data_IF_114765580115
#
_entry.id   IF_114765580115
#
_cell.length_a   1.000
_cell.length_b   1.000
_cell.length_c   1.000
_cell.angle_alpha   90.00
_cell.angle_beta   90.00
_cell.angle_gamma   90.00
#
_symmetry.space_group_name_H-M   'P 1'
#
loop_
_entity.id
_entity.type
_entity.pdbx_description
1 polymer ?
#
# COMPACT_ATOMS: atom_id res chain seq x y z
N UNK A 1 6.40 -18.23 -37.10
CA UNK A 1 6.39 -17.23 -35.69
C UNK A 1 4.83 -17.28 -34.94
N UNK A 2 5.23 -17.22 -33.77
CA UNK A 2 4.55 -17.32 -33.03
C UNK A 2 3.63 -15.95 -32.18
N UNK A 3 2.63 -15.89 -31.93
CA UNK A 3 2.56 -14.57 -30.88
C UNK A 3 1.25 -15.41 -30.02
N UNK A 4 2.15 -14.76 -28.32
CA UNK A 4 1.07 -15.39 -27.47
C UNK A 4 0.49 -14.21 -26.99
N UNK A 5 -0.58 -14.15 -27.00
CA UNK A 5 -1.37 -13.04 -25.95
C UNK A 5 -2.33 -13.77 -25.13
N UNK A 6 -2.96 -12.81 -24.42
CA UNK A 6 -3.57 -13.07 -23.08
C UNK A 6 -5.43 -12.47 -23.42
N UNK A 7 -6.44 -12.86 -22.83
CA UNK A 7 -7.85 -11.82 -23.01
C UNK A 7 -7.25 -10.24 -22.91
N UNK A 8 -6.78 -9.99 -21.83
CA UNK A 8 -6.38 -9.10 -21.38
C UNK A 8 -4.78 -8.50 -20.82
N UNK A 9 -3.99 -7.20 -21.27
CA UNK A 9 -2.81 -6.80 -20.35
C UNK A 9 -1.85 -7.40 -20.61
N UNK A 10 -1.02 -8.03 -19.83
CA UNK A 10 0.68 -8.40 -20.83
C UNK A 10 0.32 -9.62 -20.02
N UNK A 11 0.72 -10.57 -21.61
CA UNK A 11 0.66 -12.39 -21.30
C UNK A 11 1.63 -12.47 -20.51
N UNK A 12 1.54 -13.33 -19.72
CA UNK A 12 2.68 -14.03 -18.97
C UNK A 12 2.25 -13.58 -17.34
N UNK A 13 1.73 -12.77 -17.11
CA UNK A 13 1.53 -11.97 -15.48
C UNK A 13 -0.04 -12.11 -15.10
N UNK A 14 -0.23 -12.81 -13.82
CA UNK A 14 -1.50 -13.52 -13.30
C UNK A 14 -2.23 -14.58 -14.27
N UNK A 15 -1.47 -14.92 -15.62
CA UNK A 15 -2.11 -15.96 -16.86
C UNK A 15 -0.94 -17.09 -16.66
N UNK A 16 -1.68 -18.32 -17.83
CA UNK A 16 -1.11 -19.54 -17.86
C UNK A 16 0.30 -19.20 -18.62
N UNK A 17 0.49 -18.34 -19.48
CA UNK A 17 1.22 -17.74 -20.22
C UNK A 17 2.60 -18.07 -20.13
N UNK A 18 2.90 -17.75 -18.65
CA UNK A 18 4.14 -17.75 -17.94
C UNK A 18 4.85 -19.22 -18.48
N UNK A 19 3.84 -20.11 -18.19
CA UNK A 19 4.25 -21.84 -18.14
C UNK A 19 5.43 -21.74 -20.09
N UNK A 20 4.22 -21.25 -20.63
CA UNK A 20 5.05 -21.80 -22.27
C UNK A 20 6.40 -20.38 -22.31
N UNK A 21 6.10 -19.21 -21.98
CA UNK A 21 7.28 -18.28 -21.91
C UNK A 21 8.57 -19.47 -21.54
N UNK A 22 8.80 -19.71 -20.29
CA UNK A 22 9.46 -20.62 -19.72
C UNK A 22 9.79 -21.55 -20.06
N UNK A 23 9.01 -22.38 -21.27
CA UNK A 23 9.60 -23.75 -21.60
C UNK A 23 9.87 -23.64 -23.01
N UNK A 24 9.89 -22.25 -23.44
CA UNK A 24 10.15 -21.76 -24.82
C UNK A 24 11.84 -21.52 -24.73
N UNK A 25 12.00 -20.24 -23.18
CA UNK A 25 13.59 -20.19 -23.05
C UNK A 25 14.42 -21.24 -22.61
N UNK A 26 14.07 -22.56 -21.93
CA UNK A 26 14.47 -24.27 -21.86
C UNK A 26 14.93 -24.60 -22.93
N UNK A 27 14.31 -24.41 -23.74
CA UNK A 27 14.56 -25.41 -25.43
C UNK A 27 15.12 -24.43 -26.40
N UNK A 28 15.69 -23.10 -25.72
CA UNK A 28 16.80 -22.30 -26.14
C UNK A 28 15.85 -21.26 -27.74
N UNK A 29 14.52 -21.40 -27.05
CA UNK A 29 13.87 -20.36 -28.35
C UNK A 29 13.86 -19.00 -27.97
N UNK A 30 13.83 -17.86 -29.12
CA UNK A 30 14.08 -17.03 -28.66
C UNK A 30 12.87 -16.30 -28.26
N UNK A 31 12.19 -15.45 -27.06
CA UNK A 31 11.42 -14.84 -26.98
C UNK A 31 11.54 -13.30 -27.13
N UNK A 32 10.82 -12.59 -27.90
CA UNK A 32 10.60 -10.92 -27.54
C UNK A 32 9.52 -10.77 -26.52
N UNK A 33 9.19 -9.75 -26.18
CA UNK A 33 8.93 -9.07 -25.32
C UNK A 33 8.21 -7.85 -25.66
N UNK A 34 7.06 -7.53 -26.47
CA UNK A 34 6.21 -5.93 -26.90
C UNK A 34 5.71 -5.19 -25.34
N UNK A 35 6.48 -4.34 -25.08
CA UNK A 35 5.54 -3.44 -24.12
C UNK A 35 4.35 -3.00 -24.35
N UNK A 36 3.65 -3.37 -23.42
CA UNK A 36 2.46 -2.75 -23.50
C UNK A 36 1.39 -2.81 -22.10
N UNK A 37 -0.08 -2.38 -22.56
CA UNK A 37 -1.09 -2.22 -21.37
C UNK A 37 -0.81 -3.54 -20.25
N UNK A 38 -1.14 -2.59 -18.84
CA UNK A 38 -0.90 -3.63 -17.70
C UNK A 38 -1.91 -2.75 -16.60
N UNK A 39 -2.87 -3.86 -16.24
CA UNK A 39 -3.63 -3.13 -15.18
C UNK A 39 -3.57 -2.32 -14.12
N UNK A 40 -2.42 -3.30 -13.41
CA UNK A 40 -2.10 -2.53 -12.20
C UNK A 40 -0.68 -1.21 -12.26
N UNK A 41 -0.10 -1.30 -13.28
CA UNK A 41 1.21 -0.33 -12.82
C UNK A 41 0.11 1.14 -13.88
N UNK A 42 -1.13 0.39 -14.66
CA UNK A 42 -2.36 1.65 -15.16
C UNK A 42 -3.05 1.81 -13.34
N UNK A 43 -3.29 1.18 -12.66
CA UNK A 43 -4.06 1.31 -11.36
C UNK A 43 -3.16 2.11 -10.60
N UNK A 44 -2.19 1.96 -10.29
CA UNK A 44 -0.37 2.54 -9.68
C UNK A 44 -0.30 3.93 -9.73
N UNK A 45 -0.53 4.14 -11.51
CA UNK A 45 0.13 5.09 -11.95
C UNK A 45 -1.55 6.35 -11.57
N UNK A 46 -2.56 5.84 -11.82
CA UNK A 46 -4.24 6.53 -11.20
C UNK A 46 -4.43 7.04 -10.42
N UNK A 47 -3.99 5.80 -9.03
CA UNK A 47 -3.88 6.38 -7.68
C UNK A 47 -3.48 7.31 -6.92
N UNK A 48 -2.18 8.01 -7.64
CA UNK A 48 -1.33 8.71 -7.08
C UNK A 48 -0.40 8.44 -5.47
N UNK A 49 -0.49 7.31 -5.48
CA UNK A 49 0.14 6.34 -4.41
C UNK A 49 1.67 6.44 -4.91
N UNK A 50 2.82 5.72 -3.84
CA UNK A 50 3.93 5.53 -4.45
C UNK A 50 4.37 4.77 -5.31
N UNK A 51 5.21 5.23 -6.69
CA UNK A 51 5.27 4.26 -7.81
C UNK A 51 6.63 3.80 -7.79
N UNK A 52 7.71 4.60 -7.19
CA UNK A 52 8.55 3.96 -6.92
C UNK A 52 9.33 2.81 -6.32
N UNK A 53 8.40 1.97 -5.66
CA UNK A 53 8.55 0.82 -5.12
C UNK A 53 7.16 0.23 -4.72
N UNK A 54 7.20 -0.93 -5.13
CA UNK A 54 6.01 -1.56 -4.74
C UNK A 54 5.63 -3.04 -5.40
N UNK A 55 5.20 -3.56 -4.67
CA UNK A 55 4.60 -4.96 -4.75
C UNK A 55 2.94 -5.59 -5.60
N UNK A 56 3.27 -6.46 -6.07
CA UNK A 56 2.10 -6.60 -6.82
C UNK A 56 2.25 -8.12 -6.61
N UNK A 57 0.97 -8.86 -6.08
CA UNK A 57 0.92 -9.98 -5.73
C UNK A 57 -0.33 -10.74 -6.27
N UNK A 58 -1.08 -10.32 -7.74
CA UNK A 58 -2.25 -11.08 -8.07
C UNK A 58 -3.31 -11.16 -7.72
N UNK A 59 -3.89 -12.16 -7.44
CA UNK A 59 -5.40 -12.60 -6.33
C UNK A 59 -4.47 -12.56 -5.09
N UNK A 60 -5.69 -12.58 -3.74
CA UNK A 60 -5.20 -12.94 -2.44
C UNK A 60 -5.65 -14.54 -2.86
N UNK A 61 -5.70 -15.34 -1.85
CA UNK A 61 -6.38 -16.64 -1.49
C UNK A 61 -7.85 -16.32 -1.26
N UNK A 62 -8.57 -17.41 -2.04
CA UNK A 62 -10.18 -17.52 -1.80
C UNK A 62 -10.60 -17.52 -0.61
N UNK A 63 -9.82 -19.04 0.08
CA UNK A 63 -10.07 -19.52 1.56
C UNK A 63 -9.91 -18.23 2.67
N UNK A 64 -11.17 -17.54 3.05
CA UNK A 64 -10.46 -17.00 4.40
C UNK A 64 -9.52 -16.87 5.48
N UNK A 65 -9.20 -18.07 5.79
CA UNK A 65 -7.65 -18.37 6.62
C UNK A 65 -6.74 -18.33 5.73
N UNK A 66 -6.63 -18.68 4.90
CA UNK A 66 -5.25 -18.24 3.75
C UNK A 66 -5.10 -16.81 3.46
N UNK A 67 -6.08 -16.28 2.75
CA UNK A 67 -6.45 -14.78 2.93
C UNK A 67 -5.77 -13.81 3.66
N UNK A 68 -6.69 -14.43 5.21
CA UNK A 68 -6.16 -13.54 6.62
C UNK A 68 -4.84 -13.84 6.77
N UNK A 69 -3.87 -15.12 6.60
CA UNK A 69 -2.48 -14.96 6.75
C UNK A 69 -1.83 -14.46 5.92
N UNK A 70 -2.21 -14.48 3.83
CA UNK A 70 -1.71 -13.49 3.30
C UNK A 70 -1.54 -11.93 3.92
N UNK A 71 -3.06 -11.79 4.30
CA UNK A 71 -3.21 -10.17 4.86
C UNK A 71 -2.66 -9.51 6.09
N UNK A 72 -2.04 -10.56 6.66
CA UNK A 72 -0.73 -10.83 8.05
C UNK A 72 0.13 -10.20 7.46
N UNK A 73 0.92 -10.53 6.75
CA UNK A 73 1.96 -10.45 5.96
C UNK A 73 2.11 -9.52 5.45
N UNK A 74 1.40 -8.91 4.77
CA UNK A 74 1.25 -7.84 3.88
C UNK A 74 0.96 -6.53 4.44
N UNK A 75 0.58 -6.54 6.06
CA UNK A 75 0.27 -5.37 6.62
C UNK A 75 2.16 -5.26 7.63
N UNK A 76 2.91 -5.79 7.27
CA UNK A 76 4.37 -5.45 7.44
C UNK A 76 5.00 -4.86 6.01
N UNK A 77 4.03 -4.88 5.69
CA UNK A 77 4.76 -4.32 3.98
C UNK A 77 5.03 -3.16 4.12
N UNK A 78 6.24 -2.40 3.69
CA UNK A 78 6.76 -1.07 3.66
C UNK A 78 6.64 -0.28 2.34
N UNK A 79 6.17 -1.34 1.07
CA UNK A 79 5.65 -0.23 -0.28
C UNK A 79 4.39 -0.19 -0.71
N UNK A 80 4.06 0.19 -1.67
CA UNK A 80 2.35 0.03 -2.15
C UNK A 80 2.43 -1.32 -2.39
N UNK A 81 1.35 -1.91 -1.91
CA UNK A 81 0.88 -3.49 -2.35
C UNK A 81 -0.57 -2.95 -3.53
N UNK A 82 -0.42 -3.61 -4.45
CA UNK A 82 -1.64 -3.76 -5.57
C UNK A 82 -1.91 -5.35 -6.01
N UNK A 83 -3.17 -5.75 -5.32
CA UNK A 83 -4.12 -7.27 -5.69
C UNK A 83 -4.93 -6.79 -6.90
N UNK A 84 -5.28 -7.70 -7.63
CA UNK A 84 -6.10 -7.91 -8.32
C UNK A 84 -7.33 -8.70 -7.47
N UNK A 85 -8.78 -8.13 -7.47
CA UNK A 85 -9.92 -8.46 -6.79
C UNK A 85 -11.07 -8.76 -8.04
N UNK A 86 -11.51 -9.90 -7.42
CA UNK A 86 -13.37 -10.24 -8.07
C UNK A 86 -13.80 -9.44 -7.35
N UNK A 87 -15.25 -9.05 -8.14
CA UNK A 87 -16.49 -8.06 -7.74
C UNK A 87 -16.86 -8.42 -6.52
N UNK A 88 -17.52 -9.66 -6.75
CA UNK A 88 -18.08 -10.20 -5.58
C UNK A 88 -16.95 -10.81 -4.32
N UNK A 89 -16.34 -10.92 -4.49
CA UNK A 89 -15.29 -10.79 -3.49
C UNK A 89 -14.58 -9.34 -2.54
N UNK A 90 -14.92 -8.27 -3.14
CA UNK A 90 -14.42 -7.17 -2.71
C UNK A 90 -14.37 -6.58 -0.84
N UNK A 91 -16.11 -7.14 -1.31
CA UNK A 91 -16.43 -6.71 0.37
C UNK A 91 -16.06 -7.49 1.29
N UNK A 92 -15.80 -8.89 1.50
CA UNK A 92 -15.55 -9.48 2.05
C UNK A 92 -13.76 -9.50 2.64
N UNK A 93 -12.85 -9.28 1.56
CA UNK A 93 -11.41 -8.98 1.49
C UNK A 93 -11.14 -7.25 2.18
N UNK A 94 -12.09 -6.27 2.41
CA UNK A 94 -12.37 -5.02 3.15
C UNK A 94 -12.79 -5.47 4.29
N UNK A 95 -13.49 -6.49 4.65
CA UNK A 95 -13.86 -6.78 5.97
C UNK A 95 -12.47 -7.36 6.62
N UNK A 96 -12.06 -8.70 5.95
CA UNK A 96 -10.67 -9.12 6.29
C UNK A 96 -9.94 -8.66 6.73
N UNK A 97 -9.51 -7.46 5.53
CA UNK A 97 -8.61 -6.00 5.72
C UNK A 97 -8.80 -4.97 7.21
N UNK A 98 -9.70 -5.19 7.34
CA UNK A 98 -10.38 -3.72 8.70
C UNK A 98 -10.03 -4.67 9.75
N UNK A 99 -10.58 -5.71 10.13
CA UNK A 99 -9.68 -7.04 10.83
C UNK A 99 -8.76 -7.11 11.17
N UNK A 100 -7.85 -6.64 10.14
CA UNK A 100 -6.16 -7.19 10.74
C UNK A 100 -5.47 -5.72 10.47
N UNK A 101 -5.95 -4.98 9.51
CA UNK A 101 -5.23 -3.63 9.33
C UNK A 101 -5.97 -2.91 10.31
N UNK A 102 -7.27 -2.37 10.54
CA UNK A 102 -7.72 -1.56 11.33
C UNK A 102 -8.74 -0.88 10.29
N UNK A 103 -9.19 -0.17 10.34
CA UNK A 103 -10.68 0.18 9.69
C UNK A 103 -10.27 1.63 8.74
N UNK A 104 -9.20 2.49 9.77
CA UNK A 104 -8.47 3.63 9.45
C UNK A 104 -7.59 3.93 8.36
N UNK A 105 -6.67 2.25 7.93
CA UNK A 105 -6.00 1.91 6.87
C UNK A 105 -6.53 2.76 5.89
N UNK A 106 -5.41 3.38 5.29
CA UNK A 106 -5.86 4.09 3.79
C UNK A 106 -5.54 2.66 2.63
N UNK A 107 -6.58 3.55 1.70
CA UNK A 107 -6.64 2.22 0.67
C UNK A 107 -7.54 2.85 -0.53
N UNK A 108 -6.69 2.48 -1.75
CA UNK A 108 -7.75 2.62 -3.01
C UNK A 108 -7.80 1.69 -3.88
N UNK A 109 -9.26 1.72 -4.40
CA UNK A 109 -10.30 0.78 -5.44
C UNK A 109 -9.97 1.40 -6.48
N UNK A 110 -9.48 1.13 -7.40
CA UNK A 110 -9.23 1.38 -8.91
C UNK A 110 -10.34 0.03 -9.66
N UNK A 111 -11.26 0.36 -10.79
CA UNK A 111 -11.76 0.09 -11.14
C UNK A 111 -11.77 0.37 -12.56
N UNK A 112 -12.44 -0.78 -13.78
CA UNK A 112 -12.83 -0.98 -14.93
C UNK A 112 -11.84 0.36 -15.91
N UNK A 113 -10.59 0.65 -15.61
CA UNK A 113 -9.83 1.11 -16.13
C UNK A 113 -9.81 1.37 -17.16
N UNK A 114 -9.55 2.00 -18.52
CA UNK A 114 -10.21 2.46 -19.93
C UNK A 114 -11.59 2.36 -20.34
N UNK A 115 -12.31 1.99 -19.53
CA UNK A 115 -13.73 1.95 -19.77
C UNK A 115 -14.48 3.49 -18.94
N UNK A 116 -16.08 3.03 -19.57
CA UNK A 116 -16.51 3.97 -19.92
C UNK A 116 -17.35 4.46 -18.21
N UNK A 117 -17.28 3.11 -17.63
CA UNK A 117 -17.33 3.64 -15.64
C UNK A 117 -16.16 3.64 -14.48
N UNK A 118 -14.81 3.49 -15.74
CA UNK A 118 -13.87 3.86 -14.93
C UNK A 118 -13.59 5.02 -13.55
N UNK A 119 -13.38 4.49 -12.83
CA UNK A 119 -13.64 4.91 -11.35
C UNK A 119 -12.06 4.69 -10.42
N UNK A 120 -11.63 5.55 -9.76
CA UNK A 120 -10.75 5.57 -8.46
C UNK A 120 -11.58 6.42 -7.16
N UNK A 121 -11.31 5.16 -5.83
CA UNK A 121 -11.86 5.68 -5.02
C UNK A 121 -11.19 5.71 -4.27
N UNK A 122 -10.64 6.08 -2.96
CA UNK A 122 -9.93 6.42 -2.07
C UNK A 122 -10.35 6.49 -0.87
N UNK A 123 -10.16 6.03 0.46
CA UNK A 123 -10.67 6.30 1.64
C UNK A 123 -9.90 5.29 2.41
N UNK A 124 -10.62 5.41 3.83
CA UNK A 124 -10.34 4.29 4.51
C UNK A 124 -10.67 2.68 4.10
N UNK A 125 -10.10 1.92 4.65
CA UNK A 125 -10.76 0.62 4.69
C UNK A 125 -12.03 0.53 4.57
N UNK A 126 -12.84 1.27 6.13
CA UNK A 126 -13.92 1.83 6.62
C UNK A 126 -14.65 2.00 5.90
N UNK A 127 -14.45 3.47 5.16
CA UNK A 127 -15.27 3.92 4.70
C UNK A 127 -15.48 3.11 3.48
N UNK A 128 -14.67 2.67 2.46
CA UNK A 128 -14.76 2.13 1.31
C UNK A 128 -15.72 1.03 1.53
N UNK A 129 -15.33 -0.03 2.62
CA UNK A 129 -16.66 -0.94 3.17
C UNK A 129 -18.01 -0.59 2.88
N UNK A 130 -17.96 0.45 3.59
CA UNK A 130 -19.78 0.77 3.63
C UNK A 130 -19.79 1.23 2.27
N UNK A 131 -19.11 1.69 1.68
CA UNK A 131 -19.58 2.56 0.19
C UNK A 131 -20.20 1.11 -0.72
N UNK A 132 -18.90 0.17 -0.50
CA UNK A 132 -19.33 -1.32 -1.29
C UNK A 132 -20.48 -1.97 -0.90
N UNK A 133 -20.77 -2.04 0.18
CA UNK A 133 -21.95 -2.41 1.16
C UNK A 133 -23.21 -1.61 0.54
N UNK A 134 -23.04 -1.12 -0.07
CA UNK A 134 -24.40 0.24 -0.60
C UNK A 134 -24.14 0.03 -2.21
N UNK A 135 -23.12 -0.46 -2.78
CA UNK A 135 -22.84 0.24 -4.13
C UNK A 135 -21.69 -0.96 -4.34
N UNK A 136 -22.25 -2.06 -4.78
CA UNK A 136 -22.25 -3.39 -5.30
C UNK A 136 -21.15 -3.36 -6.44
N UNK A 137 -19.71 -3.33 -6.39
CA UNK A 137 -18.51 -3.53 -7.43
C UNK A 137 -18.83 -4.27 -8.68
N UNK A 138 -18.51 -3.62 -9.83
CA UNK A 138 -18.59 -4.67 -10.83
C UNK A 138 -17.92 -4.57 -11.54
N UNK A 139 -17.41 -5.29 -12.68
CA UNK A 139 -16.35 -5.13 -13.79
C UNK A 139 -14.27 -5.72 -12.99
N UNK A 140 -13.63 -5.37 -13.47
CA UNK A 140 -12.39 -5.69 -12.85
C UNK A 140 -12.02 -4.56 -11.69
N UNK A 141 -10.81 -5.14 -11.33
CA UNK A 141 -10.74 -4.18 -9.90
C UNK A 141 -9.36 -4.32 -9.45
N UNK A 142 -8.30 -3.36 -9.46
CA UNK A 142 -7.23 -3.22 -8.57
C UNK A 142 -7.78 -2.73 -7.73
N UNK A 143 -7.04 -3.05 -5.89
CA UNK A 143 -7.15 -2.89 -5.11
C UNK A 143 -5.42 -2.50 -4.45
N UNK A 144 -5.19 -1.41 -3.71
CA UNK A 144 -4.40 -0.58 -3.60
C UNK A 144 -3.94 -0.23 -2.32
N UNK A 145 -2.97 -1.19 -1.38
CA UNK A 145 -2.40 -0.81 -0.52
C UNK A 145 -1.88 -0.31 -0.21
N UNK A 146 -1.65 1.45 0.23
CA UNK A 146 -0.13 2.12 0.57
C UNK A 146 0.83 1.61 1.71
N UNK A 147 2.21 1.66 1.76
CA UNK A 147 2.32 0.87 2.83
C UNK A 147 2.29 1.65 4.35
N UNK A 148 2.20 0.43 5.34
CA UNK A 148 1.25 0.85 6.58
C UNK A 148 2.62 2.01 7.11
N UNK A 149 1.45 3.20 7.50
CA UNK A 149 2.24 4.30 8.26
C UNK A 149 3.36 3.70 9.07
N UNK A 150 4.74 3.95 8.97
CA UNK A 150 5.72 3.47 9.85
C UNK A 150 4.59 4.94 11.22
N UNK A 151 4.67 4.31 12.28
CA UNK A 151 4.49 4.89 13.56
C UNK A 151 5.52 5.34 13.20
N UNK A 152 6.37 6.57 12.89
CA UNK A 152 7.75 6.73 13.18
C UNK A 152 8.17 6.40 14.31
N UNK A 153 9.59 5.50 14.32
CA UNK A 153 10.06 4.65 15.16
C UNK A 153 10.01 6.39 16.60
N UNK A 154 9.07 5.94 18.03
CA UNK A 154 9.82 7.36 18.78
C UNK A 154 11.50 7.65 18.34
N UNK A 155 11.88 8.95 17.84
CA UNK A 155 12.53 9.24 18.25
C UNK A 155 13.19 9.19 19.28
N UNK A 156 14.55 8.45 19.22
CA UNK A 156 15.21 8.42 20.66
C UNK A 156 15.35 9.64 21.37
N UNK A 157 14.74 9.51 22.50
CA UNK A 157 14.86 10.32 23.35
C UNK A 157 16.45 11.48 23.37
N UNK A 158 16.80 10.82 23.64
CA UNK A 158 18.49 11.54 23.44
C UNK A 158 18.49 12.29 22.03
N UNK A 159 17.41 11.81 20.64
CA UNK A 159 17.74 12.78 19.70
C UNK A 159 17.22 13.98 20.19
N UNK A 160 15.39 14.06 20.47
CA UNK A 160 14.91 14.81 20.58
C UNK A 160 15.71 16.00 21.82
N UNK A 161 16.18 15.37 22.42
CA UNK A 161 16.78 16.20 23.92
C UNK A 161 18.07 16.98 22.94
N UNK A 162 18.64 16.62 22.04
CA UNK A 162 19.70 16.86 21.28
C UNK A 162 19.46 18.01 20.29
N UNK A 163 18.51 18.13 19.67
CA UNK A 163 18.11 19.08 18.75
C UNK A 163 16.95 20.06 19.99
N UNK A 164 16.57 19.80 21.06
CA UNK A 164 15.96 20.90 21.43
C UNK A 164 16.86 21.33 22.74
N UNK A 165 18.38 20.97 22.88
CA UNK A 165 19.13 22.00 22.83
C UNK A 165 19.97 22.69 22.00
N UNK A 166 20.05 22.18 20.92
CA UNK A 166 20.56 23.64 19.83
C UNK A 166 19.75 24.53 19.83
N UNK A 167 18.15 23.75 19.81
CA UNK A 167 17.57 25.69 19.83
C UNK A 167 17.35 26.43 21.02
N UNK A 168 18.00 25.49 21.69
CA UNK A 168 18.22 26.60 23.12
C UNK A 168 19.66 27.48 22.81
N UNK A 169 20.73 27.01 22.49
CA UNK A 169 21.61 27.51 22.22
C UNK A 169 22.16 28.26 20.73
N UNK A 170 20.32 28.32 19.77
CA UNK A 170 19.92 28.69 18.91
C UNK A 170 19.39 30.47 19.39
N UNK A 171 18.99 30.50 20.54
CA UNK A 171 18.59 31.27 21.10
C UNK A 171 16.92 31.46 21.31
N UNK A 172 16.73 30.21 21.05
CA UNK A 172 14.91 29.99 21.41
C UNK A 172 14.23 29.96 22.85
N UNK A 173 13.59 30.37 23.46
CA UNK A 173 13.33 30.15 24.79
C UNK A 173 13.12 28.84 25.25
N UNK A 174 13.71 28.31 26.43
CA UNK A 174 13.74 27.52 26.78
C UNK A 174 12.36 26.28 26.59
N UNK A 175 11.16 27.17 27.41
CA UNK A 175 9.71 26.98 27.52
C UNK A 175 9.35 26.54 25.93
N UNK A 176 9.90 27.72 24.99
CA UNK A 176 8.98 27.30 23.65
C UNK A 176 9.89 26.15 22.80
N UNK A 177 11.33 26.13 23.03
CA UNK A 177 12.24 24.94 22.67
C UNK A 177 10.82 23.49 23.04
N UNK A 178 11.02 23.44 24.29
CA UNK A 178 10.29 22.06 24.73
C UNK A 178 9.09 21.71 24.36
N UNK A 179 8.48 23.33 24.20
CA UNK A 179 6.70 22.81 23.31
C UNK A 179 7.00 22.62 21.95
N UNK A 180 7.51 23.13 21.39
CA UNK A 180 8.17 23.12 19.47
C UNK A 180 8.44 21.51 19.33
N UNK A 181 9.44 20.60 20.25
CA UNK A 181 9.72 19.28 20.05
C UNK A 181 8.91 18.51 20.50
N UNK A 182 8.30 19.10 21.92
CA UNK A 182 6.82 17.86 22.10
C UNK A 182 5.72 17.77 21.32
N UNK A 183 5.67 19.35 20.15
CA UNK A 183 4.80 18.93 19.70
C UNK A 183 4.89 17.91 18.01
N UNK A 184 6.22 18.32 17.37
CA UNK A 184 6.93 17.68 16.48
C UNK A 184 6.89 16.25 16.46
N UNK A 185 7.63 15.95 18.26
CA UNK A 185 7.64 14.50 18.13
C UNK A 185 6.22 13.92 18.92
N UNK A 186 5.27 14.44 19.33
CA UNK A 186 3.98 13.89 19.76
C UNK A 186 4.30 13.08 21.24
N UNK A 187 5.13 13.70 22.17
CA UNK A 187 5.59 13.60 22.93
C UNK A 187 5.56 14.70 23.93
N UNK A 188 5.27 14.03 25.55
CA UNK A 188 4.97 14.92 26.98
C UNK A 188 6.21 15.60 26.93
N UNK A 189 6.04 17.09 27.02
CA UNK A 189 7.28 18.24 27.58
C UNK A 189 7.61 17.77 28.64
N UNK A 190 6.68 17.51 29.63
CA UNK A 190 7.34 16.61 31.00
C UNK A 190 8.46 15.58 30.94
N UNK A 191 8.77 14.92 29.27
CA UNK A 191 9.37 13.93 29.73
C UNK A 191 10.66 14.12 28.91
N UNK A 192 10.56 15.28 28.07
CA UNK A 192 11.36 15.98 27.33
C UNK A 192 12.24 16.74 28.81
N UNK A 193 11.55 17.66 29.70
CA UNK A 193 11.83 18.38 30.29
C UNK A 193 12.79 17.16 31.70
N UNK A 194 11.87 16.36 31.75
CA UNK A 194 13.13 15.69 33.23
C UNK A 194 14.31 14.82 32.30
N UNK A 195 14.48 14.63 31.13
CA UNK A 195 15.60 13.86 30.70
C UNK A 195 16.51 15.00 29.99
N UNK A 196 16.25 15.85 30.18
CA UNK A 196 17.34 16.99 29.81
C UNK A 196 17.96 18.47 30.68
N UNK A 197 17.01 17.57 32.10
CA UNK A 197 17.68 18.18 33.88
C UNK A 197 18.87 16.60 33.96
N UNK A 198 18.35 15.68 33.03
CA UNK A 198 19.39 14.66 34.11
C UNK A 198 20.52 13.97 33.01
N UNK A 199 21.06 15.24 32.14
CA UNK A 199 21.71 15.21 31.58
C UNK A 199 22.94 15.96 32.12
#
# INVERSE_FOLDING_TARGET
>A
QIALVSDAGMPGISDPGQKLVKRALEAGIEVEVIPGPSAFTAALAWSGLDGSSFTFIGFLPAKRSQRQAALMDLKREQRTVILYEAPHRLVKTLEDMSEIMGPEHPTTVVREITKLHQQVKQGSIGELLLYYRENPPRGEICLLIPAARRDAEPAPLAQIIQETAALIDSGVDKKEAFKMKAREYNVKKSTIYKQFLDK
#
